data_IF_596995201145
#
_entry.id   IF_596995201145
#
_cell.length_a   1.000
_cell.length_b   1.000
_cell.length_c   1.000
_cell.angle_alpha   90.00
_cell.angle_beta   90.00
_cell.angle_gamma   90.00
#
_symmetry.space_group_name_H-M   'P 1'
#
loop_
_entity.id
_entity.type
_entity.pdbx_description
1 polymer ?
#
# COMPACT_ATOMS: atom_id res chain seq x y z
N UNK A 1 30.34 2.59 8.98
CA UNK A 1 29.37 3.29 8.35
C UNK A 1 28.18 1.95 7.89
N UNK A 2 26.37 2.18 8.40
CA UNK A 2 25.90 1.29 8.11
C UNK A 2 25.59 0.88 6.49
N UNK A 3 25.78 -0.22 5.61
CA UNK A 3 25.93 -0.26 3.93
C UNK A 3 24.80 0.37 3.65
N UNK A 4 23.58 -0.24 4.07
CA UNK A 4 21.99 1.01 4.06
C UNK A 4 22.09 2.40 3.88
N UNK A 5 22.13 2.95 5.26
CA UNK A 5 22.77 4.32 5.26
C UNK A 5 23.66 4.91 4.32
N UNK A 6 24.82 4.05 4.17
CA UNK A 6 25.54 4.92 2.67
C UNK A 6 24.81 4.67 1.71
N UNK A 7 23.87 3.58 1.23
CA UNK A 7 23.17 3.50 0.05
C UNK A 7 22.28 5.09 -0.38
N UNK A 8 21.81 5.09 0.71
CA UNK A 8 20.51 6.04 1.08
C UNK A 8 20.96 7.34 0.86
N UNK A 9 22.50 7.44 1.43
CA UNK A 9 22.93 9.10 1.79
C UNK A 9 23.32 9.03 0.26
N UNK A 10 23.53 8.30 -0.56
CA UNK A 10 24.42 8.10 -1.98
C UNK A 10 23.52 8.51 -3.03
N UNK A 11 22.20 7.87 -3.20
CA UNK A 11 20.74 7.77 -4.05
C UNK A 11 19.54 7.83 -2.81
N UNK A 12 19.31 8.65 -2.69
CA UNK A 12 17.99 9.25 -2.15
C UNK A 12 16.92 7.94 -2.67
N UNK A 13 16.04 7.62 -2.24
CA UNK A 13 15.36 6.32 -2.93
C UNK A 13 13.90 7.07 -2.19
N UNK A 14 12.35 6.81 -3.40
CA UNK A 14 12.75 6.81 -4.77
C UNK A 14 13.51 8.26 -5.19
N UNK A 15 13.98 8.16 -6.13
CA UNK A 15 14.53 9.74 -6.78
C UNK A 15 13.47 10.64 -7.23
N UNK A 16 13.18 11.73 -6.29
CA UNK A 16 12.68 12.67 -6.82
C UNK A 16 12.71 14.35 -6.74
N UNK A 17 12.31 15.19 -7.57
CA UNK A 17 12.60 16.48 -7.81
C UNK A 17 11.52 17.28 -7.21
N UNK A 18 11.44 18.12 -6.22
CA UNK A 18 11.24 18.60 -5.35
C UNK A 18 9.90 19.67 -6.17
N UNK A 19 10.55 19.98 -7.13
CA UNK A 19 9.92 21.05 -7.81
C UNK A 19 8.35 20.25 -8.84
N UNK A 20 8.54 18.81 -8.58
CA UNK A 20 7.76 18.14 -9.59
C UNK A 20 6.57 18.40 -8.59
N UNK A 21 6.25 18.77 -6.85
CA UNK A 21 5.19 18.56 -6.19
C UNK A 21 4.35 19.77 -6.47
N UNK A 22 5.08 21.08 -7.30
CA UNK A 22 3.67 22.26 -7.48
C UNK A 22 3.21 21.71 -8.75
N UNK A 23 2.70 20.38 -9.39
CA UNK A 23 2.64 20.06 -10.65
C UNK A 23 1.91 18.78 -9.99
N UNK A 24 1.74 18.06 -9.49
CA UNK A 24 0.52 17.14 -8.78
C UNK A 24 1.53 16.25 -7.68
N UNK A 25 0.02 15.92 -7.32
CA UNK A 25 0.84 15.14 -5.79
C UNK A 25 0.67 13.30 -6.29
N UNK A 26 1.47 12.79 -5.77
CA UNK A 26 2.06 11.29 -5.70
C UNK A 26 1.02 10.71 -4.67
N UNK A 27 0.16 9.90 -5.20
CA UNK A 27 -1.04 9.26 -4.44
C UNK A 27 -0.88 8.01 -5.06
N UNK A 28 -1.13 7.21 -3.39
CA UNK A 28 -0.87 5.78 -3.25
C UNK A 28 -0.99 4.95 -2.26
N UNK A 29 -0.84 3.42 -2.19
CA UNK A 29 -1.59 3.36 -0.38
C UNK A 29 -0.28 2.52 -0.01
N UNK A 30 0.04 2.19 1.24
CA UNK A 30 -1.13 2.52 2.40
C UNK A 30 -1.00 3.94 2.75
N UNK A 31 -2.29 4.64 3.21
CA UNK A 31 -1.90 6.07 3.88
C UNK A 31 -2.78 7.57 3.18
N UNK A 32 -3.44 7.27 2.59
CA UNK A 32 -4.50 7.80 2.33
C UNK A 32 -5.70 7.47 3.44
N UNK A 33 -5.69 8.88 3.78
CA UNK A 33 -7.38 8.98 5.44
C UNK A 33 -8.28 8.06 4.66
N UNK A 34 -9.30 8.13 3.50
CA UNK A 34 -10.05 7.27 3.21
C UNK A 34 -9.67 5.91 3.52
N UNK A 35 -8.70 5.92 2.97
CA UNK A 35 -8.05 4.12 3.59
C UNK A 35 -8.36 3.73 5.00
N UNK A 36 -6.99 4.78 5.80
CA UNK A 36 -7.10 4.38 7.05
C UNK A 36 -8.41 4.54 7.73
N UNK A 37 -9.03 5.28 7.72
CA UNK A 37 -10.47 5.33 8.27
C UNK A 37 -11.14 4.07 8.04
N UNK A 38 -10.92 3.73 6.68
CA UNK A 38 -12.14 2.53 6.33
C UNK A 38 -11.50 0.96 6.83
N UNK A 39 -10.17 0.87 7.28
CA UNK A 39 -9.29 -0.62 7.23
C UNK A 39 -9.32 -0.21 8.90
N UNK A 40 -8.98 0.72 9.62
CA UNK A 40 -8.18 0.77 10.57
C UNK A 40 -9.41 1.22 11.55
N UNK A 41 -10.31 2.34 11.21
CA UNK A 41 -11.13 2.88 12.07
C UNK A 41 -12.86 2.76 12.35
N UNK A 42 -12.89 1.22 10.82
CA UNK A 42 -14.55 1.09 10.90
C UNK A 42 -15.42 2.30 9.92
N UNK A 43 -14.37 3.13 9.28
CA UNK A 43 -15.27 4.64 9.02
C UNK A 43 -15.48 5.20 9.98
N UNK A 44 -15.61 5.48 11.42
CA UNK A 44 -15.64 5.98 12.06
C UNK A 44 -14.73 7.69 12.90
N UNK A 45 -14.10 7.31 11.84
CA UNK A 45 -12.59 8.29 12.81
C UNK A 45 -13.20 9.68 12.57
N UNK A 46 -13.55 10.59 13.08
CA UNK A 46 -13.67 11.98 13.54
C UNK A 46 -12.29 12.96 13.33
N UNK A 47 -12.17 13.47 11.79
CA UNK A 47 -10.96 13.83 11.99
C UNK A 47 -10.60 15.11 11.82
N UNK A 48 -11.85 16.23 12.87
CA UNK A 48 -11.79 17.40 13.21
C UNK A 48 -10.80 17.13 14.73
N UNK A 49 -10.62 15.83 15.21
CA UNK A 49 -9.99 15.60 16.42
C UNK A 49 -8.33 15.37 15.88
N UNK A 50 -7.49 15.66 17.20
CA UNK A 50 -6.00 15.18 16.81
C UNK A 50 -5.64 14.05 16.21
N UNK A 51 -5.02 13.77 15.35
CA UNK A 51 -4.19 13.00 14.39
C UNK A 51 -2.43 12.85 15.11
N UNK A 52 -2.11 11.60 15.45
CA UNK A 52 -0.73 11.83 15.35
C UNK A 52 -0.13 10.31 14.06
N UNK A 53 0.61 10.65 13.76
CA UNK A 53 0.79 10.00 12.49
C UNK A 53 2.77 9.61 12.61
N UNK A 54 3.26 8.71 12.28
CA UNK A 54 4.44 8.64 11.90
C UNK A 54 4.47 8.04 10.92
N UNK A 55 5.52 8.33 9.80
CA UNK A 55 6.21 7.85 8.27
C UNK A 55 7.45 7.52 8.96
N UNK A 56 7.68 6.27 9.13
CA UNK A 56 8.63 5.35 9.44
C UNK A 56 9.61 4.91 8.31
N UNK A 57 10.71 5.46 8.07
CA UNK A 57 11.38 5.19 6.89
C UNK A 57 11.09 5.62 5.82
N UNK A 58 10.61 7.34 6.05
CA UNK A 58 9.92 8.24 5.11
C UNK A 58 10.47 8.74 3.94
N UNK A 59 11.75 7.81 3.56
CA UNK A 59 12.57 8.13 2.48
C UNK A 59 12.60 9.61 1.56
N UNK A 60 12.20 9.86 0.45
CA UNK A 60 11.88 11.00 -0.17
C UNK A 60 10.95 11.25 0.10
N UNK A 61 10.09 10.80 0.54
CA UNK A 61 8.57 11.65 1.37
C UNK A 61 7.56 10.86 0.29
N UNK A 62 7.22 10.19 -0.16
CA UNK A 62 5.98 9.95 -1.14
C UNK A 62 4.85 9.82 -0.43
N UNK A 63 4.79 8.57 0.81
CA UNK A 63 4.08 8.35 1.87
C UNK A 63 3.32 10.00 2.42
N UNK A 64 4.14 10.14 3.36
CA UNK A 64 4.95 11.37 4.20
C UNK A 64 3.85 12.74 3.38
N UNK A 65 4.08 12.95 2.08
CA UNK A 65 3.71 14.34 1.61
C UNK A 65 1.82 13.88 0.91
N UNK A 66 1.75 13.07 0.08
CA UNK A 66 0.50 12.38 0.34
C UNK A 66 -0.55 12.57 1.48
N UNK A 67 -0.01 12.06 2.86
CA UNK A 67 -1.09 11.78 3.95
C UNK A 67 -0.82 13.35 4.58
N UNK A 68 0.49 13.66 4.58
CA UNK A 68 0.21 15.46 5.32
C UNK A 68 -0.46 16.34 3.85
N UNK A 69 -1.04 16.75 2.93
CA UNK A 69 -1.61 16.99 1.73
C UNK A 69 -3.07 17.00 2.43
N UNK A 70 -3.46 15.60 2.02
CA UNK A 70 -4.78 15.15 2.30
C UNK A 70 -5.35 15.13 3.47
N UNK A 71 -4.38 15.38 4.68
CA UNK A 71 -4.90 15.59 5.82
C UNK A 71 -5.13 17.34 6.33
N UNK A 72 -4.03 18.11 5.54
CA UNK A 72 -4.66 19.18 5.37
C UNK A 72 -5.50 19.58 4.53
N UNK A 73 -6.22 19.02 3.74
CA UNK A 73 -7.41 19.27 2.69
C UNK A 73 -8.46 19.03 3.30
N UNK A 74 -8.72 18.42 4.33
CA UNK A 74 -9.88 17.99 5.26
C UNK A 74 -9.84 18.82 6.46
N UNK A 75 -8.98 19.41 6.49
CA UNK A 75 -8.42 20.38 8.26
C UNK A 75 -8.76 20.06 9.24
N UNK A 76 -7.83 18.73 9.12
CA UNK A 76 -7.50 17.75 10.40
C UNK A 76 -6.02 18.40 10.90
N UNK A 77 -6.56 18.48 12.36
CA UNK A 77 -4.96 19.23 13.22
C UNK A 77 -4.03 17.69 13.63
N UNK A 78 -3.26 17.80 12.18
CA UNK A 78 -2.41 16.17 12.65
C UNK A 78 -0.96 16.66 12.62
N UNK A 79 -0.23 16.08 13.65
CA UNK A 79 0.69 15.70 13.96
C UNK A 79 1.40 14.56 13.38
N UNK A 80 2.58 14.96 12.30
CA UNK A 80 3.12 14.18 11.75
C UNK A 80 4.49 13.47 12.16
N UNK A 81 4.90 13.15 12.13
CA UNK A 81 6.67 13.09 12.47
C UNK A 81 7.01 11.51 11.51
N UNK A 82 7.85 12.50 11.03
CA UNK A 82 9.07 11.64 9.73
C UNK A 82 10.20 11.16 10.61
N UNK A 83 10.59 9.90 10.20
CA UNK A 83 11.98 9.48 10.94
C UNK A 83 12.27 8.71 9.88
N UNK A 84 13.52 8.91 9.25
CA UNK A 84 14.46 8.35 8.39
C UNK A 84 15.85 8.07 8.92
N UNK A 85 16.75 7.38 8.54
CA UNK A 85 17.95 7.18 8.96
C UNK A 85 18.86 8.32 7.88
N UNK A 86 18.64 8.20 7.00
CA UNK A 86 19.30 9.25 5.49
C UNK A 86 18.68 10.44 5.86
N UNK A 87 19.71 11.57 6.04
CA UNK A 87 20.08 12.80 5.81
C UNK A 87 19.86 13.78 4.24
N UNK A 88 20.06 13.27 3.72
CA UNK A 88 20.10 12.86 1.70
C UNK A 88 18.51 12.89 1.75
N UNK A 89 17.87 11.71 2.27
CA UNK A 89 16.89 11.55 1.75
C UNK A 89 15.61 12.77 2.37
N UNK A 90 15.96 12.36 3.76
CA UNK A 90 15.26 13.73 4.74
C UNK A 90 15.26 15.09 3.68
N UNK A 91 16.41 15.15 3.15
CA UNK A 91 16.64 16.64 2.98
C UNK A 91 15.92 17.52 1.78
N UNK A 92 15.59 15.75 1.03
CA UNK A 92 14.05 16.20 -0.41
C UNK A 92 13.06 16.07 0.31
N UNK A 93 12.75 15.38 1.01
CA UNK A 93 11.32 15.27 1.72
C UNK A 93 11.28 16.12 2.08
N UNK A 94 12.29 17.06 3.16
CA UNK A 94 11.63 18.69 3.69
C UNK A 94 11.45 19.50 2.58
N UNK A 95 12.35 19.63 1.62
CA UNK A 95 12.00 20.44 0.37
C UNK A 95 10.90 20.05 -0.36
N UNK A 96 10.49 19.21 -0.48
CA UNK A 96 9.15 18.83 -1.39
C UNK A 96 7.68 19.20 -0.18
N UNK A 97 8.19 19.12 1.13
CA UNK A 97 7.25 19.58 2.17
C UNK A 97 7.06 20.96 1.98
N UNK A 98 8.10 21.97 1.95
CA UNK A 98 7.96 23.37 1.74
C UNK A 98 7.62 23.61 0.52
N UNK A 99 7.68 23.55 -0.74
CA UNK A 99 6.78 23.47 -2.39
C UNK A 99 5.40 23.16 -1.85
N UNK A 100 4.63 22.41 -0.81
CA UNK A 100 3.18 22.60 -0.91
C UNK A 100 3.15 23.53 -0.03
N UNK A 101 3.44 24.05 1.48
CA UNK A 101 3.63 24.56 2.68
C UNK A 101 2.86 23.85 3.63
N UNK A 102 3.34 22.94 3.34
CA UNK A 102 3.25 21.71 4.68
C UNK A 102 3.72 21.78 6.02
N UNK A 103 3.17 22.44 7.28
CA UNK A 103 3.89 22.43 8.55
C UNK A 103 3.45 21.90 9.52
N UNK A 104 2.70 21.05 9.48
CA UNK A 104 2.53 19.79 10.37
C UNK A 104 3.57 18.66 10.40
N UNK A 105 5.01 18.97 9.76
CA UNK A 105 5.48 17.80 10.06
C UNK A 105 6.96 18.23 11.07
N UNK A 106 7.20 17.03 11.78
CA UNK A 106 8.15 17.33 12.77
C UNK A 106 9.44 16.07 11.72
N UNK A 107 10.54 16.92 11.23
CA UNK A 107 11.76 15.84 10.33
C UNK A 107 12.56 15.17 11.79
N UNK A 108 12.63 13.91 12.00
CA UNK A 108 13.66 13.51 12.61
C UNK A 108 14.55 12.41 11.53
N UNK A 109 16.36 12.66 12.25
CA UNK A 109 16.94 11.94 11.29
C UNK A 109 17.33 10.39 12.70
N UNK A 110 16.98 9.11 12.13
CA UNK A 110 16.86 7.97 13.41
C UNK A 110 16.92 7.13 13.39
N UNK A 111 17.59 6.19 13.86
CA UNK A 111 17.02 4.84 13.44
C UNK A 111 15.51 4.34 14.01
N UNK A 112 14.66 3.71 13.13
CA UNK A 112 13.18 2.85 13.32
C UNK A 112 13.47 2.06 14.79
N UNK A 113 14.38 1.26 15.23
CA UNK A 113 14.13 0.71 16.20
C UNK A 113 13.66 2.01 17.40
N UNK A 114 14.23 2.93 17.69
CA UNK A 114 14.61 3.85 18.47
C UNK A 114 12.87 4.92 18.38
N UNK A 115 12.19 4.33 17.42
CA UNK A 115 10.39 5.41 17.31
C UNK A 115 9.70 5.39 18.71
N UNK A 116 9.89 4.40 19.41
CA UNK A 116 9.30 4.51 20.69
C UNK A 116 9.32 5.40 21.48
N UNK A 117 10.38 6.30 21.39
CA UNK A 117 10.58 7.81 22.15
C UNK A 117 9.70 8.54 21.46
N UNK A 118 8.95 8.35 20.21
CA UNK A 118 8.38 9.54 19.58
C UNK A 118 6.96 9.49 20.06
N UNK A 119 6.58 8.25 20.39
CA UNK A 119 5.31 7.60 20.41
C UNK A 119 4.36 8.71 21.61
N UNK A 120 3.19 8.18 21.53
CA UNK A 120 2.37 6.92 21.01
C UNK A 120 1.59 7.79 19.63
N UNK A 121 1.24 7.09 18.60
CA UNK A 121 0.50 7.28 17.35
C UNK A 121 -0.78 6.51 16.89
N UNK A 122 -1.42 7.48 16.40
CA UNK A 122 -3.20 6.79 16.02
C UNK A 122 -2.56 5.82 14.63
N UNK A 123 -1.80 6.49 13.99
CA UNK A 123 -0.96 5.18 12.65
C UNK A 123 0.31 5.24 12.47
N UNK A 124 0.46 4.39 11.67
CA UNK A 124 2.05 4.28 11.75
C UNK A 124 2.36 3.96 9.79
N UNK A 125 3.03 4.85 9.26
CA UNK A 125 3.42 4.32 7.79
C UNK A 125 4.79 3.73 7.75
N UNK A 126 5.17 2.52 6.99
CA UNK A 126 6.46 1.69 7.38
C UNK A 126 6.27 1.06 5.82
N UNK A 127 6.77 1.89 4.76
CA UNK A 127 6.69 1.39 3.17
C UNK A 127 8.14 1.43 2.68
N UNK A 128 8.19 0.09 2.77
CA UNK A 128 9.81 -0.21 2.22
C UNK A 128 11.05 -0.36 2.72
N UNK A 129 10.57 -0.84 4.36
CA UNK A 129 11.65 -0.68 5.38
C UNK A 129 11.84 -1.66 5.91
N UNK A 130 10.63 -2.20 5.95
CA UNK A 130 11.43 -3.46 7.48
C UNK A 130 12.81 -4.92 6.66
N UNK A 131 12.09 -4.90 5.65
CA UNK A 131 12.82 -5.81 4.75
C UNK A 131 14.31 -5.80 4.85
N UNK A 132 14.70 -4.48 4.71
CA UNK A 132 15.88 -3.96 4.89
C UNK A 132 16.70 -3.78 5.85
N UNK A 133 16.02 -4.55 7.35
CA UNK A 133 16.30 -4.40 8.75
C UNK A 133 17.35 -5.38 8.74
N UNK A 134 18.94 -5.15 9.89
CA UNK A 134 19.21 -6.46 10.13
C UNK A 134 18.86 -7.87 11.02
N UNK A 135 17.36 -6.98 11.58
CA UNK A 135 16.32 -7.85 12.71
C UNK A 135 15.19 -7.26 12.30
N UNK A 136 14.68 -7.57 11.23
CA UNK A 136 13.49 -7.37 11.09
C UNK A 136 12.03 -7.34 12.02
N UNK A 137 12.32 -8.71 12.82
CA UNK A 137 11.34 -8.86 13.73
C UNK A 137 11.66 -7.86 14.86
N UNK A 138 12.88 -7.06 15.64
CA UNK A 138 13.04 -5.96 16.06
C UNK A 138 12.47 -4.74 15.52
N UNK A 139 12.03 -4.86 14.12
CA UNK A 139 11.37 -3.47 13.61
C UNK A 139 9.69 -4.13 13.86
N UNK A 140 9.31 -4.74 13.56
CA UNK A 140 7.63 -4.73 13.70
C UNK A 140 7.51 -4.84 15.25
N UNK A 141 8.30 -4.89 16.17
CA UNK A 141 8.07 -5.00 17.69
C UNK A 141 8.42 -3.48 17.81
N UNK A 142 9.44 -2.54 17.52
CA UNK A 142 9.48 -1.23 17.57
C UNK A 142 8.62 -0.40 17.33
N UNK A 143 7.77 -0.85 15.94
CA UNK A 143 6.40 -0.35 15.61
C UNK A 143 5.19 -0.47 16.50
N UNK A 144 4.91 -1.76 16.80
CA UNK A 144 4.04 -2.02 17.55
C UNK A 144 3.98 -1.60 18.94
N UNK A 145 5.00 -1.76 19.45
CA UNK A 145 4.97 -0.40 20.83
C UNK A 145 4.95 0.68 20.60
N UNK A 146 4.94 1.40 19.79
CA UNK A 146 4.72 3.17 19.40
C UNK A 146 3.71 2.87 19.11
N UNK A 147 2.48 2.42 18.71
CA UNK A 147 1.07 2.50 18.58
C UNK A 147 0.54 2.87 19.62
N UNK A 148 -0.90 3.85 19.70
CA UNK A 148 -1.45 4.46 20.81
C UNK A 148 -2.50 2.89 20.52
N UNK A 149 -3.45 2.94 21.42
CA UNK A 149 -4.62 1.99 21.57
C UNK A 149 -5.60 2.27 20.61
N UNK A 150 -6.16 1.10 20.28
CA UNK A 150 -7.03 1.40 18.91
C UNK A 150 -6.00 1.92 17.51
N UNK A 151 -5.03 1.94 17.84
CA UNK A 151 -3.97 2.58 16.43
C UNK A 151 -3.98 1.47 15.81
N UNK A 152 -2.89 1.83 14.09
CA UNK A 152 -2.87 0.76 13.12
C UNK A 152 -1.41 1.11 12.43
N UNK A 153 -0.92 0.14 11.66
CA UNK A 153 -0.16 0.29 11.04
C UNK A 153 -0.54 0.35 9.38
N UNK A 154 -0.10 1.05 8.58
CA UNK A 154 0.19 0.44 7.01
C UNK A 154 1.53 0.24 6.54
N UNK A 155 1.54 -1.08 6.06
CA UNK A 155 2.97 -0.81 5.75
C UNK A 155 3.46 -2.08 4.58
N UNK A 156 4.51 -2.15 3.80
CA UNK A 156 5.03 -2.34 2.17
C UNK A 156 5.68 -3.43 2.35
N UNK A 157 5.77 -3.89 2.07
CA UNK A 157 7.24 -5.27 2.09
C UNK A 157 7.61 -5.94 0.47
N UNK A 158 8.75 -6.16 0.36
CA UNK A 158 8.90 -6.86 -1.29
C UNK A 158 8.44 -7.92 -0.91
N UNK A 159 7.91 -8.92 -2.37
CA UNK A 159 7.38 -10.28 -2.12
C UNK A 159 8.41 -11.28 -3.46
N UNK A 160 8.81 -11.96 -3.38
CA UNK A 160 9.75 -12.93 -4.31
C UNK A 160 8.96 -13.28 -5.82
N UNK A 161 7.64 -13.74 -6.02
CA UNK A 161 7.57 -13.83 -6.76
C UNK A 161 7.14 -12.91 -8.29
N UNK A 162 6.79 -12.00 -7.78
CA UNK A 162 6.87 -10.70 -8.93
C UNK A 162 8.34 -10.07 -8.96
N UNK A 163 9.17 -10.76 -7.94
CA UNK A 163 10.80 -10.34 -8.17
C UNK A 163 11.65 -10.86 -8.61
N UNK A 164 11.05 -12.22 -9.37
CA UNK A 164 11.47 -12.92 -9.68
C UNK A 164 13.50 -13.22 -10.73
N UNK A 165 14.32 -13.33 -9.92
CA UNK A 165 15.71 -13.22 -10.38
C UNK A 165 16.00 -11.88 -10.02
N UNK A 166 15.43 -11.09 -9.09
CA UNK A 166 16.22 -10.51 -8.27
C UNK A 166 17.38 -11.06 -7.00
N UNK A 167 17.38 -11.81 -6.05
CA UNK A 167 17.62 -12.03 -5.86
C UNK A 167 18.99 -12.55 -6.28
N UNK A 168 18.88 -13.80 -6.83
CA UNK A 168 19.64 -14.39 -7.72
C UNK A 168 21.03 -13.54 -7.88
N UNK A 169 20.60 -12.35 -8.76
CA UNK A 169 21.34 -11.14 -9.56
C UNK A 169 22.14 -10.34 -8.32
N UNK A 170 21.13 -10.26 -6.98
CA UNK A 170 21.76 -9.20 -6.35
C UNK A 170 22.95 -10.28 -5.33
N UNK A 171 22.74 -11.89 -5.00
CA UNK A 171 23.63 -12.41 -4.87
C UNK A 171 25.00 -12.43 -5.54
N UNK A 172 24.77 -12.15 -7.22
CA UNK A 172 25.90 -12.56 -7.92
C UNK A 172 26.77 -11.20 -8.12
N UNK A 173 25.79 -9.89 -7.93
CA UNK A 173 26.71 -8.73 -8.24
C UNK A 173 27.32 -8.42 -6.56
N UNK A 174 27.00 -9.18 -5.50
CA UNK A 174 27.39 -8.52 -3.94
C UNK A 174 28.87 -9.59 -4.34
N UNK A 175 28.80 -10.37 -5.03
CA UNK A 175 30.40 -11.44 -4.66
C UNK A 175 31.33 -10.87 -5.87
N UNK A 176 30.22 -10.22 -7.19
CA UNK A 176 31.68 -9.52 -8.05
C UNK A 176 32.59 -8.43 -7.56
N UNK A 177 31.41 -7.25 -7.29
CA UNK A 177 31.59 -5.86 -6.83
C UNK A 177 31.01 -5.43 -5.60
N UNK A 178 30.63 -6.06 -4.43
CA UNK A 178 30.12 -5.75 -3.08
C UNK A 178 30.89 -5.25 -2.74
N UNK A 179 32.13 -4.67 -2.67
CA UNK A 179 33.20 -4.23 -1.69
C UNK A 179 33.53 -2.51 -2.61
N UNK A 180 32.72 -2.17 -3.95
CA UNK A 180 33.55 -1.55 -4.90
C UNK A 180 32.52 -0.10 -4.04
N UNK A 181 33.04 0.78 -4.52
CA UNK A 181 32.00 2.03 -4.40
C UNK A 181 30.57 2.16 -5.07
N UNK A 182 29.36 2.60 -4.48
CA UNK A 182 28.38 2.57 -5.00
C UNK A 182 28.29 2.93 -6.31
N UNK A 183 28.87 4.34 -7.13
CA UNK A 183 28.87 4.27 -8.16
C UNK A 183 29.81 3.78 -9.49
N UNK A 184 30.41 2.83 -9.10
CA UNK A 184 31.54 1.84 -9.69
C UNK A 184 30.15 0.81 -9.89
N UNK A 185 29.82 0.06 -8.43
CA UNK A 185 28.62 -0.93 -8.48
C UNK A 185 27.34 -0.60 -9.80
N UNK A 186 27.18 0.49 -9.66
CA UNK A 186 26.26 1.10 -10.85
C UNK A 186 26.80 0.66 -12.09
N UNK A 187 27.68 1.25 -12.09
CA UNK A 187 28.50 1.07 -13.58
C UNK A 187 28.46 -0.14 -14.07
N UNK A 188 29.10 -1.15 -13.17
CA UNK A 188 29.60 -2.57 -13.36
C UNK A 188 28.27 -3.40 -13.59
N UNK A 189 27.03 -3.27 -12.94
CA UNK A 189 25.99 -3.71 -12.61
C UNK A 189 25.08 -3.56 -14.31
N UNK A 190 25.00 -2.25 -14.71
CA UNK A 190 24.68 -1.95 -15.74
C UNK A 190 25.48 -2.40 -17.27
N UNK A 191 26.90 -2.88 -17.10
CA UNK A 191 27.54 -3.58 -17.86
C UNK A 191 27.03 -4.98 -18.11
N UNK A 192 27.05 -5.51 -17.12
CA UNK A 192 26.31 -6.60 -16.29
C UNK A 192 24.98 -7.17 -16.92
N UNK A 193 24.42 -6.58 -17.12
CA UNK A 193 22.74 -6.65 -17.39
C UNK A 193 23.06 -6.64 -18.68
N UNK A 194 23.70 -6.42 -19.62
CA UNK A 194 23.42 -5.66 -21.29
C UNK A 194 23.99 -7.69 -21.71
N UNK A 195 24.87 -8.46 -20.73
CA UNK A 195 25.78 -9.41 -20.79
C UNK A 195 24.79 -11.04 -20.76
N UNK A 196 23.24 -10.65 -19.89
CA UNK A 196 22.42 -11.39 -19.50
C UNK A 196 22.01 -12.05 -20.86
N UNK A 197 22.01 -14.01 -20.38
CA UNK A 197 21.53 -14.45 -21.48
C UNK A 197 19.76 -14.58 -21.32
N UNK A 198 19.16 -14.53 -22.40
CA UNK A 198 17.60 -14.81 -22.63
C UNK A 198 17.05 -15.37 -22.05
N UNK A 199 17.37 -16.82 -21.13
CA UNK A 199 16.84 -17.28 -20.20
C UNK A 199 17.34 -17.08 -18.74
N UNK A 200 17.73 -15.73 -18.45
CA UNK A 200 17.74 -15.16 -17.58
C UNK A 200 16.51 -14.76 -16.61
N UNK A 201 16.31 -15.44 -15.62
CA UNK A 201 14.86 -15.07 -14.74
C UNK A 201 14.47 -13.82 -14.40
N UNK A 202 15.73 -12.79 -14.26
CA UNK A 202 15.37 -11.20 -13.95
C UNK A 202 15.42 -10.86 -15.60
N UNK A 203 16.14 -11.36 -16.71
CA UNK A 203 16.40 -10.50 -18.08
C UNK A 203 14.42 -10.80 -18.78
N UNK A 204 13.93 -11.61 -18.31
CA UNK A 204 12.67 -12.47 -18.91
C UNK A 204 11.36 -11.62 -17.88
N UNK A 205 11.67 -11.13 -16.60
CA UNK A 205 10.48 -10.29 -15.65
C UNK A 205 10.52 -8.63 -16.70
N UNK A 206 9.38 -8.57 -17.20
CA UNK A 206 9.07 -7.47 -17.49
C UNK A 206 8.06 -6.65 -16.42
N UNK A 207 7.91 -7.07 -15.48
CA UNK A 207 7.39 -6.39 -14.17
C UNK A 207 7.94 -5.36 -13.15
N UNK A 208 9.45 -5.27 -13.94
CA UNK A 208 10.72 -4.72 -12.99
C UNK A 208 10.91 -3.58 -13.84
N UNK A 209 11.14 -2.33 -13.42
CA UNK A 209 11.55 -1.27 -13.90
C UNK A 209 12.70 -0.44 -13.66
N UNK A 210 12.67 -0.65 -12.66
CA UNK A 210 13.58 0.86 -11.53
C UNK A 210 14.65 0.84 -11.95
N UNK A 211 15.45 -0.64 -12.65
CA UNK A 211 16.86 -0.63 -13.06
C UNK A 211 17.12 0.37 -14.31
N UNK A 212 15.96 0.87 -14.95
CA UNK A 212 16.20 1.55 -15.87
C UNK A 212 15.68 3.02 -15.77
N UNK A 213 14.97 3.03 -14.91
CA UNK A 213 14.23 4.46 -14.58
C UNK A 213 15.55 5.63 -13.96
N UNK A 214 16.31 5.52 -12.61
CA UNK A 214 17.94 6.20 -12.61
C UNK A 214 18.77 4.98 -11.87
N UNK A 215 19.21 5.69 -11.34
CA UNK A 215 20.82 5.19 -10.77
C UNK A 215 20.39 4.50 -9.41
N UNK A 216 19.73 5.37 -8.96
CA UNK A 216 19.00 4.82 -7.36
C UNK A 216 18.27 3.63 -7.36
N UNK A 217 17.15 3.74 -8.40
CA UNK A 217 16.50 2.43 -8.95
C UNK A 217 17.34 1.10 -9.12
N UNK A 218 18.16 1.80 -9.93
CA UNK A 218 19.09 -0.21 -10.07
C UNK A 218 19.88 -0.67 -8.93
N UNK A 219 20.38 0.87 -8.45
CA UNK A 219 21.08 0.19 -6.61
C UNK A 219 20.09 -0.33 -5.67
N UNK A 220 18.49 0.13 -5.53
CA UNK A 220 17.67 -0.32 -4.40
C UNK A 220 17.42 -2.08 -4.91
N UNK A 221 16.93 -1.98 -6.19
CA UNK A 221 16.71 -3.12 -6.53
C UNK A 221 18.00 -4.27 -7.16
N UNK A 222 19.19 -3.93 -7.59
CA UNK A 222 19.92 -5.25 -7.61
C UNK A 222 21.23 -5.25 -6.77
N UNK A 223 21.29 -3.83 -5.95
CA UNK A 223 22.87 -3.58 -5.29
C UNK A 223 22.69 -3.48 -4.48
N UNK A 224 21.35 -3.67 -3.43
CA UNK A 224 20.87 -3.63 -2.33
C UNK A 224 21.66 -4.63 -1.30
N UNK A 225 22.25 -4.27 -0.39
CA UNK A 225 22.99 -4.51 0.58
C UNK A 225 22.02 -5.92 1.47
N UNK A 226 20.65 -5.51 1.43
CA UNK A 226 20.30 -6.20 2.49
C UNK A 226 18.53 -6.17 2.26
N UNK A 227 18.04 -7.31 1.50
CA UNK A 227 16.93 -7.17 0.95
C UNK A 227 16.18 -8.85 1.52
N UNK A 228 15.14 -8.93 1.92
CA UNK A 228 14.55 -9.73 2.39
C UNK A 228 13.59 -9.71 2.09
N UNK A 229 12.84 -10.57 1.08
CA UNK A 229 11.33 -10.94 0.96
C UNK A 229 10.56 -11.48 1.43
N UNK A 230 9.24 -11.52 1.51
CA UNK A 230 8.62 -11.87 2.85
C UNK A 230 7.60 -12.57 1.51
N UNK A 231 6.89 -14.08 2.19
CA UNK A 231 5.69 -14.78 1.66
C UNK A 231 4.69 -13.92 2.19
N UNK A 232 3.36 -14.26 2.18
CA UNK A 232 2.49 -14.26 2.58
C UNK A 232 2.16 -14.68 4.11
N UNK A 233 2.35 -15.76 4.06
CA UNK A 233 3.07 -16.51 5.72
C UNK A 233 4.10 -16.20 6.65
N UNK A 234 5.20 -15.80 5.70
CA UNK A 234 6.38 -14.93 6.94
C UNK A 234 5.86 -13.54 7.09
N UNK A 235 5.17 -12.87 6.48
CA UNK A 235 4.41 -11.51 7.11
C UNK A 235 3.88 -11.89 8.06
N UNK A 236 2.81 -12.74 7.81
CA UNK A 236 1.52 -12.92 9.11
C UNK A 236 2.32 -13.10 10.09
N UNK A 237 3.18 -14.47 10.21
CA UNK A 237 4.02 -14.99 11.25
C UNK A 237 5.09 -13.77 11.61
N UNK A 238 5.72 -12.81 11.27
CA UNK A 238 6.38 -11.32 11.95
C UNK A 238 5.23 -10.71 12.52
N UNK A 239 4.23 -9.94 11.77
CA UNK A 239 3.39 -9.49 12.44
C UNK A 239 2.65 -10.16 13.97
N UNK A 240 2.29 -11.44 14.19
CA UNK A 240 1.73 -12.33 15.12
C UNK A 240 2.71 -12.45 16.22
N UNK A 241 4.68 -12.32 15.71
CA UNK A 241 5.41 -11.99 16.79
C UNK A 241 5.73 -10.96 17.81
N UNK A 242 5.06 -10.02 16.69
CA UNK A 242 5.17 -8.30 17.27
C UNK A 242 4.17 -8.41 17.77
N UNK A 243 2.48 -9.19 17.87
CA UNK A 243 1.65 -8.81 18.93
C UNK A 243 0.85 -8.10 17.82
N UNK A 244 0.92 -8.35 16.39
CA UNK A 244 -0.17 -7.75 15.77
C UNK A 244 -1.16 -8.70 14.57
N UNK A 245 -1.98 -7.89 13.89
CA UNK A 245 -2.60 -8.77 13.03
C UNK A 245 -3.09 -8.49 12.14
N UNK A 246 -3.07 -8.92 10.83
CA UNK A 246 -3.67 -8.34 9.68
C UNK A 246 -4.66 -8.04 9.76
N UNK A 247 -5.48 -6.62 9.25
CA UNK A 247 -6.66 -6.52 8.79
C UNK A 247 -7.09 -6.20 7.70
N UNK A 248 -6.09 -5.84 6.67
CA UNK A 248 -6.62 -6.59 5.10
C UNK A 248 -4.91 -6.05 4.31
N UNK A 249 -5.11 -7.42 3.78
CA UNK A 249 -4.14 -6.94 2.52
C UNK A 249 -4.82 -5.77 1.60
N UNK A 250 -3.68 -5.41 0.75
CA UNK A 250 -4.55 -4.23 -0.38
C UNK A 250 -4.53 -4.82 -1.96
N UNK A 251 -6.05 -4.35 -2.22
CA UNK A 251 -6.23 -5.07 -3.37
C UNK A 251 -7.09 -6.36 -2.54
N UNK A 252 -7.74 -7.05 -1.65
CA UNK A 252 -8.15 -7.58 -0.86
C UNK A 252 -8.42 -8.97 -2.16
N UNK A 253 -8.93 -8.77 -3.53
CA UNK A 253 -9.49 -9.85 -4.40
C UNK A 253 -7.98 -10.96 -4.91
N UNK A 254 -7.01 -9.50 -4.92
CA UNK A 254 -5.32 -10.67 -5.11
C UNK A 254 -5.23 -11.53 -4.20
N UNK A 255 -5.76 -11.61 -2.85
CA UNK A 255 -5.54 -12.35 -1.66
C UNK A 255 -7.04 -13.61 -1.83
N UNK A 256 -7.30 -13.64 -2.59
CA UNK A 256 -8.88 -14.33 -2.63
C UNK A 256 -8.27 -15.51 -3.88
N UNK A 257 -7.83 -16.82 -3.55
CA UNK A 257 -7.42 -18.12 -4.70
C UNK A 257 -8.53 -17.79 -5.70
N UNK A 258 -9.99 -17.44 -5.39
CA UNK A 258 -11.13 -17.44 -6.23
C UNK A 258 -11.37 -16.55 -7.58
N UNK A 259 -10.40 -15.65 -7.52
CA UNK A 259 -9.89 -15.02 -8.44
C UNK A 259 -9.20 -15.57 -8.89
N UNK A 260 -7.99 -16.33 -9.23
CA UNK A 260 -7.35 -17.25 -9.54
C UNK A 260 -8.11 -18.44 -10.51
N UNK A 261 -8.45 -19.41 -9.91
CA UNK A 261 -9.15 -20.65 -9.70
C UNK A 261 -10.48 -20.65 -11.32
N UNK A 262 -10.88 -21.37 -11.62
CA UNK A 262 -11.61 -21.73 -12.79
C UNK A 262 -13.36 -21.67 -11.40
N UNK A 263 -14.46 -21.68 -11.93
CA UNK A 263 -15.31 -21.16 -10.90
C UNK A 263 -16.53 -22.66 -10.69
N UNK A 264 -15.54 -23.87 -10.70
CA UNK A 264 -15.39 -25.53 -10.07
C UNK A 264 -15.91 -25.28 -8.58
N UNK A 265 -17.27 -25.88 -8.43
CA UNK A 265 -17.72 -25.60 -7.05
C UNK A 265 -17.23 -26.57 -5.98
N UNK A 266 -16.48 -27.84 -6.65
CA UNK A 266 -15.50 -28.68 -5.08
C UNK A 266 -14.15 -27.96 -5.08
N UNK A 267 -13.75 -27.29 -6.10
CA UNK A 267 -12.17 -26.46 -5.90
C UNK A 267 -12.56 -25.48 -4.71
N UNK A 268 -14.11 -24.42 -5.30
CA UNK A 268 -14.83 -23.23 -4.46
C UNK A 268 -15.03 -23.97 -3.04
N UNK A 269 -15.29 -25.34 -2.70
CA UNK A 269 -15.53 -25.78 -1.44
C UNK A 269 -14.30 -25.77 -0.83
N UNK A 270 -13.29 -26.45 -0.98
CA UNK A 270 -12.18 -26.42 -0.89
C UNK A 270 -11.65 -25.20 -0.03
N UNK A 271 -11.26 -24.29 -1.09
CA UNK A 271 -10.88 -22.66 -0.90
C UNK A 271 -11.46 -22.20 0.73
N UNK A 272 -12.75 -22.87 0.59
CA UNK A 272 -13.82 -21.87 1.81
C UNK A 272 -13.29 -22.31 2.75
N UNK A 273 -12.40 -23.83 2.95
CA UNK A 273 -12.65 -24.37 3.78
C UNK A 273 -10.89 -23.86 4.55
N UNK A 274 -10.51 -23.53 3.83
CA UNK A 274 -9.32 -22.40 4.36
C UNK A 274 -9.44 -21.27 5.19
N UNK A 275 -8.89 -21.17 6.46
CA UNK A 275 -8.08 -19.69 6.93
C UNK A 275 -8.10 -19.01 6.30
N UNK A 276 -8.31 -17.62 6.23
CA UNK A 276 -7.52 -16.48 5.69
C UNK A 276 -6.32 -16.28 5.73
N UNK A 277 -5.58 -16.36 6.04
CA UNK A 277 -4.07 -16.55 5.87
C UNK A 277 -3.50 -17.55 5.27
N UNK A 278 -4.16 -18.76 5.32
CA UNK A 278 -4.09 -19.77 4.45
C UNK A 278 -4.77 -19.69 2.77
N UNK A 279 -5.55 -19.06 2.62
CA UNK A 279 -6.03 -18.36 1.22
C UNK A 279 -5.45 -17.51 1.12
N UNK A 280 -5.07 -16.65 1.64
CA UNK A 280 -4.07 -15.36 1.38
C UNK A 280 -2.72 -15.85 0.88
N UNK A 281 -1.74 -17.13 1.32
CA UNK A 281 -0.94 -17.66 0.71
C UNK A 281 -0.92 -18.51 -0.13
N UNK A 282 -2.35 -19.15 -0.49
CA UNK A 282 -2.52 -20.03 -1.47
C UNK A 282 -2.74 -18.89 -3.09
N UNK A 283 -3.36 -18.09 -2.47
CA UNK A 283 -3.62 -16.77 -3.36
C UNK A 283 -2.36 -16.23 -4.27
N UNK A 284 -1.46 -15.63 -3.38
CA UNK A 284 -0.02 -15.48 -3.84
C UNK A 284 0.91 -16.51 -4.59
N UNK A 285 0.82 -17.66 -4.18
CA UNK A 285 1.26 -18.64 -5.13
C UNK A 285 0.63 -19.40 -6.56
N UNK A 286 -0.63 -19.17 -6.63
CA UNK A 286 -1.87 -18.84 -7.39
C UNK A 286 -1.14 -17.67 -8.98
N UNK A 287 -1.08 -16.62 -8.58
CA UNK A 287 -0.93 -15.43 -9.22
C UNK A 287 0.54 -15.22 -9.39
N UNK A 288 1.42 -15.59 -8.45
CA UNK A 288 2.91 -15.81 -9.09
C UNK A 288 3.92 -14.37 -9.33
N UNK A 289 2.72 -13.33 -9.06
CA UNK A 289 3.03 -12.43 -9.76
C UNK A 289 3.43 -10.82 -8.94
N UNK A 290 2.88 -11.04 -7.48
CA UNK A 290 2.80 -10.22 -6.82
C UNK A 290 4.22 -9.56 -6.67
N UNK A 291 4.81 -7.99 -6.91
CA UNK A 291 5.81 -7.49 -6.44
C UNK A 291 6.21 -7.16 -4.49
N UNK A 292 4.74 -6.90 -3.98
CA UNK A 292 4.94 -6.08 -2.47
C UNK A 292 3.84 -6.73 -2.45
N UNK A 293 3.70 -7.02 -0.93
CA UNK A 293 2.82 -7.05 -0.26
C UNK A 293 2.54 -5.80 0.51
N UNK A 294 1.16 -5.31 1.07
CA UNK A 294 0.43 -3.91 1.25
C UNK A 294 -0.11 -4.74 2.13
N UNK A 295 -0.55 -4.17 3.49
CA UNK A 295 -1.53 -4.42 4.36
C UNK A 295 -1.54 -3.34 5.27
N UNK A 296 -2.75 -3.34 6.06
CA UNK A 296 -3.14 -2.72 7.48
C UNK A 296 -3.25 -3.61 8.42
N UNK A 297 -2.48 -3.33 9.65
CA UNK A 297 -2.58 -4.54 10.68
C UNK A 297 -2.54 -3.31 11.87
N UNK A 298 -3.09 -4.02 13.06
CA UNK A 298 -3.18 -3.66 14.18
C UNK A 298 -3.46 -4.92 15.43
N UNK A 299 -3.44 -4.22 16.66
CA UNK A 299 -3.50 -5.30 17.59
C UNK A 299 -4.91 -6.20 17.78
N UNK A 300 -4.58 -7.16 17.93
CA UNK A 300 -6.02 -8.11 17.63
C UNK A 300 -7.21 -7.65 18.45
N UNK A 301 -7.90 -7.77 17.64
CA UNK A 301 -9.42 -6.66 18.22
C UNK A 301 -9.43 -5.28 18.88
N UNK A 302 -8.69 -4.79 18.26
CA UNK A 302 -8.56 -3.22 18.10
C UNK A 302 -8.98 -2.25 17.19
N UNK A 303 -8.90 -2.86 15.92
CA UNK A 303 -9.31 -1.90 14.40
C UNK A 303 -10.51 -3.26 13.51
N UNK A 304 -11.27 -2.62 13.40
CA UNK A 304 -12.13 -2.50 11.65
C UNK A 304 -12.33 -2.63 10.97
N UNK A 305 -12.41 -3.42 9.85
CA UNK A 305 -13.16 -2.54 8.51
C UNK A 305 -14.53 -2.06 8.71
N UNK A 306 -14.47 -1.15 7.86
CA UNK A 306 -15.76 -0.79 7.81
C UNK A 306 -16.64 -1.23 6.83
N UNK A 307 -18.08 -1.50 7.94
CA UNK A 307 -18.88 -2.34 6.81
C UNK A 307 -20.00 -1.61 6.51
N UNK A 308 -20.21 -1.82 4.89
CA UNK A 308 -21.00 -0.96 4.03
C UNK A 308 -22.86 -1.73 4.26
N UNK A 309 -22.97 -2.72 5.42
CA UNK A 309 -24.10 -3.05 5.25
C UNK A 309 -25.39 -2.14 5.94
N UNK A 310 -24.88 -0.75 6.33
CA UNK A 310 -25.46 0.18 7.11
C UNK A 310 -25.82 1.29 5.87
N UNK A 311 -27.09 1.97 6.14
CA UNK A 311 -27.80 2.66 5.38
C UNK A 311 -27.23 4.28 5.38
N UNK A 312 -26.72 4.29 6.61
CA UNK A 312 -25.79 5.41 6.75
C UNK A 312 -24.11 5.09 6.67
N UNK A 313 -23.86 4.41 5.74
CA UNK A 313 -22.73 4.36 5.35
C UNK A 313 -22.21 5.59 4.27
N UNK A 314 -21.18 5.80 3.92
CA UNK A 314 -21.15 6.77 2.96
C UNK A 314 -19.98 5.98 1.64
N UNK A 315 -20.10 5.85 0.85
CA UNK A 315 -18.92 5.27 0.07
C UNK A 315 -18.22 6.30 -0.67
N UNK A 316 -16.60 6.06 -0.68
CA UNK A 316 -15.76 7.07 -1.46
C UNK A 316 -14.79 6.28 -2.59
N UNK A 317 -15.12 6.64 -3.87
CA UNK A 317 -14.44 5.84 -5.23
C UNK A 317 -12.90 6.77 -4.87
N UNK A 318 -11.80 5.82 -4.56
CA UNK A 318 -10.42 5.96 -4.85
C UNK A 318 -10.18 5.97 -6.48
N UNK A 319 -9.19 6.93 -6.81
CA UNK A 319 -8.85 6.64 -8.38
C UNK A 319 -9.67 6.53 -9.70
N UNK A 320 -10.92 7.17 -9.15
CA UNK A 320 -11.45 7.25 -10.47
C UNK A 320 -12.93 7.97 -9.95
N UNK A 321 -13.77 8.50 -11.07
CA UNK A 321 -15.13 9.87 -11.16
C UNK A 321 -16.27 8.20 -11.40
N UNK A 322 -17.20 8.70 -10.66
CA UNK A 322 -18.71 8.52 -10.32
C UNK A 322 -19.12 7.90 -11.74
N UNK A 323 -19.19 9.24 -12.39
CA UNK A 323 -19.81 9.26 -13.35
C UNK A 323 -18.90 8.18 -14.67
N UNK A 324 -17.65 8.60 -14.72
CA UNK A 324 -16.73 7.78 -15.53
C UNK A 324 -16.85 6.23 -15.35
N UNK A 325 -16.81 5.69 -14.15
CA UNK A 325 -16.95 4.48 -14.12
C UNK A 325 -18.77 3.79 -14.33
N UNK A 326 -19.39 4.76 -13.99
CA UNK A 326 -21.13 4.37 -14.06
C UNK A 326 -21.68 4.38 -15.59
N UNK A 327 -20.86 5.16 -16.65
CA UNK A 327 -20.61 5.30 -18.00
C UNK A 327 -20.12 3.77 -18.36
N UNK A 328 -19.03 3.33 -18.18
CA UNK A 328 -18.04 2.28 -18.09
C UNK A 328 -19.09 1.13 -17.74
N UNK A 329 -19.58 0.61 -16.79
CA UNK A 329 -20.40 -0.20 -16.16
C UNK A 329 -21.75 -0.60 -17.23
N UNK A 330 -22.09 0.75 -17.54
CA UNK A 330 -23.36 0.60 -17.83
C UNK A 330 -23.63 0.01 -19.74
N UNK A 331 -21.94 0.64 -20.69
CA UNK A 331 -21.62 -0.37 -21.75
C UNK A 331 -21.14 -1.13 -21.75
N UNK A 332 -20.51 -1.87 -20.44
CA UNK A 332 -19.63 -2.83 -20.73
C UNK A 332 -20.00 -4.08 -19.78
N UNK A 333 -20.56 -3.73 -18.64
CA UNK A 333 -21.07 -4.14 -17.49
C UNK A 333 -19.79 -4.75 -16.63
N UNK A 334 -19.13 -3.99 -16.66
CA UNK A 334 -17.56 -3.77 -16.03
C UNK A 334 -16.58 -3.32 -16.49
N UNK A 335 -15.24 -3.08 -15.41
CA UNK A 335 -14.15 -3.21 -15.80
C UNK A 335 -13.35 -4.46 -15.57
N UNK A 336 -11.95 -3.53 -16.16
CA UNK A 336 -10.49 -4.25 -16.28
C UNK A 336 -9.73 -3.68 -15.47
N UNK A 337 -8.70 -4.23 -14.61
CA UNK A 337 -7.97 -3.73 -13.47
C UNK A 337 -6.87 -4.60 -14.17
N UNK A 338 -5.34 -4.14 -13.92
CA UNK A 338 -4.36 -4.62 -14.06
C UNK A 338 -3.45 -4.45 -12.67
N UNK A 339 -2.79 -5.68 -12.44
CA UNK A 339 -2.37 -5.62 -11.20
C UNK A 339 -0.86 -5.96 -11.39
N UNK A 340 0.16 -6.14 -11.61
CA UNK A 340 1.62 -6.64 -11.29
C UNK A 340 1.55 -7.65 -12.93
N UNK A 341 1.40 -6.92 -14.53
CA UNK A 341 1.15 -7.39 -15.61
C UNK A 341 -0.26 -8.22 -15.52
N UNK A 342 -0.74 -8.51 -14.37
CA UNK A 342 -1.87 -9.65 -14.85
C UNK A 342 -3.08 -8.52 -15.24
N UNK A 343 -4.08 -8.77 -16.03
CA UNK A 343 -5.57 -8.22 -16.26
C UNK A 343 -6.62 -8.93 -15.74
N UNK A 344 -7.26 -8.47 -15.19
CA UNK A 344 -8.59 -9.15 -14.49
C UNK A 344 -9.54 -8.11 -14.56
N UNK A 345 -10.92 -8.68 -15.04
CA UNK A 345 -12.23 -8.39 -15.54
C UNK A 345 -13.28 -8.53 -14.05
N UNK A 346 -13.62 -7.04 -13.73
CA UNK A 346 -14.35 -7.25 -12.72
C UNK A 346 -16.20 -7.08 -13.15
N UNK A 347 -16.79 -7.95 -12.92
CA UNK A 347 -18.15 -7.77 -13.61
C UNK A 347 -19.19 -7.22 -12.76
N UNK A 348 -19.60 -5.90 -12.90
CA UNK A 348 -20.75 -5.11 -12.04
C UNK A 348 -21.90 -5.58 -13.23
N UNK A 349 -23.07 -5.69 -12.69
CA UNK A 349 -24.22 -6.01 -13.61
C UNK A 349 -24.57 -4.51 -14.23
N UNK A 350 -25.29 -4.11 -15.26
CA UNK A 350 -25.40 -2.66 -16.09
C UNK A 350 -26.27 -2.04 -15.49
N UNK A 351 -27.07 -2.73 -14.56
CA UNK A 351 -28.13 -1.95 -13.87
C UNK A 351 -27.93 -1.09 -12.88
N UNK A 352 -26.84 -1.61 -12.22
CA UNK A 352 -25.71 -0.65 -10.99
C UNK A 352 -25.28 0.34 -11.68
N UNK A 353 -25.00 1.08 -13.07
CA UNK A 353 -24.36 1.89 -13.14
C UNK A 353 -24.98 3.69 -12.74
N UNK A 354 -26.57 2.93 -12.16
CA UNK A 354 -27.28 4.44 -11.78
C UNK A 354 -27.14 4.50 -10.23
N UNK A 355 -26.49 3.32 -9.56
CA UNK A 355 -25.73 3.65 -7.89
C UNK A 355 -24.94 3.98 -7.94
N UNK A 356 -23.74 3.76 -8.88
CA UNK A 356 -22.87 4.39 -8.93
C UNK A 356 -22.26 5.99 -9.55
N UNK A 357 -23.04 6.17 -10.12
CA UNK A 357 -23.49 7.59 -10.60
C UNK A 357 -23.82 8.37 -9.51
N UNK A 358 -24.57 7.83 -8.41
CA UNK A 358 -25.52 8.67 -7.44
C UNK A 358 -24.00 8.78 -6.03
N UNK A 359 -22.91 8.47 -6.56
CA UNK A 359 -21.88 8.48 -5.31
C UNK A 359 -21.42 9.57 -5.37
N UNK A 360 -21.08 10.47 -4.08
CA UNK A 360 -20.33 12.03 -4.19
C UNK A 360 -21.30 12.79 -3.14
N UNK A 361 -21.08 13.68 -3.05
CA UNK A 361 -21.56 14.81 -2.48
C UNK A 361 -21.65 14.28 -1.19
N UNK A 362 -20.86 13.34 -0.16
CA UNK A 362 -21.49 12.75 0.83
C UNK A 362 -22.72 11.89 1.23
N UNK A 363 -22.90 11.69 -0.32
CA UNK A 363 -23.99 10.96 0.08
C UNK A 363 -24.15 9.58 0.95
N UNK A 364 -24.87 9.04 1.67
CA UNK A 364 -25.09 7.73 2.27
C UNK A 364 -25.34 7.05 1.58
N UNK A 365 -25.17 5.93 1.90
CA UNK A 365 -25.66 4.49 1.02
C UNK A 365 -27.66 4.35 0.63
N UNK A 366 -28.07 4.84 2.14
CA UNK A 366 -29.61 5.24 2.41
C UNK A 366 -29.90 6.30 1.74
N UNK A 367 -29.53 7.69 0.81
CA UNK A 367 -29.50 8.45 0.25
C UNK A 367 -29.34 7.97 -0.91
N UNK A 368 -28.53 6.85 -1.87
CA UNK A 368 -28.19 6.81 -2.50
C UNK A 368 -29.28 6.15 -3.14
N UNK A 369 -29.95 5.02 -2.29
CA UNK A 369 -30.94 4.25 -2.09
C UNK A 369 -32.14 4.69 -2.88
N UNK A 370 -32.39 6.08 -1.91
CA UNK A 370 -33.69 6.95 -2.11
C UNK A 370 -33.66 7.39 -3.89
N UNK A 371 -32.37 8.06 -3.92
CA UNK A 371 -32.17 8.61 -5.16
C UNK A 371 -32.44 7.91 -6.19
N UNK A 372 -32.28 6.43 -6.17
CA UNK A 372 -32.61 5.85 -7.64
C UNK A 372 -33.95 5.07 -6.94
N UNK A 373 -34.87 5.58 -5.77
CA UNK A 373 -36.37 4.88 -5.34
C UNK A 373 -36.24 3.62 -5.58
N UNK A 374 -35.30 2.93 -4.76
CA UNK A 374 -34.88 1.49 -4.16
C UNK A 374 -35.24 1.51 -3.13
N UNK A 375 -36.15 0.31 -2.05
CA UNK A 375 -35.98 -0.01 -0.96
C UNK A 375 -34.85 -0.12 -0.56
N UNK A 376 -34.43 -0.37 0.69
CA UNK A 376 -33.22 -0.97 0.96
C UNK A 376 -32.31 -2.31 0.78
N UNK A 377 -33.22 -3.35 0.65
CA UNK A 377 -33.50 -4.51 0.57
C UNK A 377 -33.13 -4.77 -0.63
N UNK A 378 -33.73 -4.55 -2.17
CA UNK A 378 -33.47 -4.03 -3.54
C UNK A 378 -32.44 -3.65 -3.73
N UNK A 379 -31.98 -2.58 -3.26
CA UNK A 379 -30.96 -1.64 -2.90
C UNK A 379 -29.84 -2.75 -2.57
N UNK A 380 -29.68 -3.14 -1.64
CA UNK A 380 -28.42 -3.79 -0.97
C UNK A 380 -27.60 -5.41 -1.65
N UNK A 381 -29.25 -5.70 -2.29
CA UNK A 381 -29.08 -6.82 -3.41
C UNK A 381 -28.14 -5.96 -4.79
N UNK A 382 -28.63 -4.73 -5.04
CA UNK A 382 -28.01 -4.39 -6.45
C UNK A 382 -26.49 -3.87 -6.13
N UNK A 383 -26.76 -3.11 -4.96
CA UNK A 383 -25.03 -2.99 -4.25
C UNK A 383 -24.20 -3.78 -4.24
N UNK A 384 -24.50 -5.35 -3.54
CA UNK A 384 -23.50 -5.94 -3.39
C UNK A 384 -22.09 -6.42 -4.54
N UNK A 385 -22.59 -6.57 -5.60
CA UNK A 385 -21.58 -6.55 -6.78
C UNK A 385 -20.76 -5.35 -6.92
N UNK A 386 -21.68 -3.97 -6.80
CA UNK A 386 -20.54 -2.67 -6.77
C UNK A 386 -19.31 -2.88 -5.84
N UNK A 387 -20.14 -3.20 -4.44
CA UNK A 387 -19.08 -3.26 -3.44
C UNK A 387 -17.79 -4.48 -3.56
N UNK A 388 -18.54 -5.75 -3.56
CA UNK A 388 -17.53 -6.88 -4.03
C UNK A 388 -16.30 -6.29 -4.78
N UNK A 389 -16.94 -6.41 -6.24
CA UNK A 389 -15.86 -5.63 -7.18
C UNK A 389 -14.88 -4.02 -6.93
N UNK A 390 -15.53 -3.26 -6.29
CA UNK A 390 -14.65 -2.43 -5.79
C UNK A 390 -13.70 -1.92 -4.98
N UNK A 391 -13.79 -2.97 -3.71
CA UNK A 391 -13.48 -3.30 -2.28
C UNK A 391 -12.15 -3.95 -2.80
N UNK A 392 -12.64 -5.24 -3.98
CA UNK A 392 -11.74 -6.12 -4.28
C UNK A 392 -10.58 -5.54 -4.56
N UNK A 393 -10.34 -4.66 -5.14
CA UNK A 393 -9.21 -3.58 -5.60
C UNK A 393 -9.46 -2.32 -5.48
N UNK A 394 -9.69 -2.21 -4.32
CA UNK A 394 -9.56 -0.83 -3.12
C UNK A 394 -9.83 0.44 -4.05
N UNK A 395 -10.96 0.30 -4.82
CA UNK A 395 -11.53 1.29 -5.43
C UNK A 395 -12.50 2.21 -4.65
N UNK A 396 -12.96 1.30 -3.80
CA UNK A 396 -13.93 1.95 -2.83
C UNK A 396 -13.95 1.96 -0.87
N UNK A 397 -14.03 2.82 -0.60
CA UNK A 397 -13.80 3.09 1.13
C UNK A 397 -15.09 3.46 1.35
N UNK A 398 -15.62 2.84 2.53
CA UNK A 398 -16.91 3.89 3.56
C UNK A 398 -16.42 4.69 4.82
N UNK A 399 -16.56 5.56 4.71
CA UNK A 399 -17.17 6.32 6.17
C UNK A 399 -18.44 6.25 6.41
N UNK A 400 -18.68 6.19 8.08
CA UNK A 400 -19.94 6.55 8.68
C UNK A 400 -19.87 8.31 8.84
N UNK A 401 -20.95 8.42 8.97
CA UNK A 401 -21.86 9.80 9.09
C UNK A 401 -20.96 10.98 7.30
N UNK A 402 -21.90 11.78 7.50
CA UNK A 402 -21.46 12.84 6.50
C UNK A 402 -20.60 13.57 7.32
N UNK A 403 -19.30 13.29 6.11
CA UNK A 403 -18.05 14.10 6.06
C UNK A 403 -18.58 15.53 5.11
N UNK A 404 -18.98 16.67 6.40
CA UNK A 404 -18.85 17.84 6.11
C UNK A 404 -17.78 18.43 5.15
#
# INVERSE_FOLDING_TARGET
MDPVKWQYETYPYPERDPADEAKRLIDGSPSHPVEIDHFLFGGRRDWSQPFRALVAGGGTGDGLIMLAQKLADIGCPAEITYLDMSEASRAVAEARAAVRGLTSIRFVTGDLLTAAALGPFDYIDCCGVLHHLPDPDAGFRALAVTLAPGGGIGLMVYAPFGRTGVYPLQAAFGRLFGDDPPPDQVRLARRALDGLPETNWFARNRLLGDHRSSDAGLYDLLLHSRDRPYMVGDLGAALERAGLAPVSFLEPARYDPLTYLPGDPEIAARVKALTMPERAALAEQLAGNMKTHIVYAARPGECAEAQPSRAGAVPHLNGVAPAALARQVAAKGGFSVTSDGLAQSVNIPRTAAPLIAAIGGGRSLGDIAAAVKLDWLAFAAAWGPVHRGLTGFNHIHYSVGARR
#
